data_IF_723331534229
#
_entry.id   IF_723331534229
#
_cell.length_a   1.000
_cell.length_b   1.000
_cell.length_c   1.000
_cell.angle_alpha   90.00
_cell.angle_beta   90.00
_cell.angle_gamma   90.00
#
_symmetry.space_group_name_H-M   'P 1'
#
loop_
_entity.id
_entity.type
_entity.pdbx_description
1 polymer ?
#
# COMPACT_ATOMS: atom_id res chain seq x y z
N UNK A 1 -0.10 -10.04 13.44
CA UNK A 1 -1.97 -10.43 12.69
C UNK A 1 -1.57 -11.35 11.52
N UNK A 2 -2.19 -12.74 11.63
CA UNK A 2 -2.39 -13.86 10.77
C UNK A 2 -3.39 -13.72 9.36
N UNK A 3 -4.42 -12.42 9.33
CA UNK A 3 -5.35 -12.56 8.43
C UNK A 3 -4.30 -11.83 7.28
N UNK A 4 -3.58 -10.78 7.47
CA UNK A 4 -2.59 -10.39 6.07
C UNK A 4 -1.76 -10.80 5.50
N UNK A 5 -0.89 -12.30 6.09
CA UNK A 5 -0.04 -12.51 5.83
C UNK A 5 0.16 -13.47 4.35
N UNK A 6 -1.12 -13.49 3.80
CA UNK A 6 -1.13 -14.04 2.18
C UNK A 6 -0.38 -12.45 1.09
N UNK A 7 -0.82 -11.08 1.62
CA UNK A 7 -0.30 -10.34 0.80
C UNK A 7 1.09 -9.94 0.86
N UNK A 8 1.77 -10.52 1.43
CA UNK A 8 3.51 -10.46 1.50
C UNK A 8 3.71 -10.45 -0.07
N UNK A 9 4.83 -9.78 -0.45
CA UNK A 9 5.20 -10.54 -1.69
C UNK A 9 4.39 -10.12 -2.86
N UNK A 10 3.51 -8.92 -2.63
CA UNK A 10 2.28 -9.28 -4.02
C UNK A 10 1.26 -10.47 -4.09
N UNK A 11 1.29 -11.03 -3.13
CA UNK A 11 0.03 -12.27 -2.66
C UNK A 11 1.25 -13.53 -3.38
N UNK A 12 2.47 -13.43 -2.80
CA UNK A 12 3.78 -14.25 -3.52
C UNK A 12 3.68 -14.50 -4.89
N UNK A 13 3.46 -13.49 -5.80
CA UNK A 13 4.12 -13.43 -7.18
C UNK A 13 4.47 -12.21 -7.63
N UNK A 14 4.93 -11.27 -6.71
CA UNK A 14 5.33 -10.13 -7.23
C UNK A 14 4.51 -9.20 -8.02
N UNK A 15 3.51 -9.65 -9.13
CA UNK A 15 2.93 -9.14 -10.01
C UNK A 15 1.76 -8.49 -9.74
N UNK A 16 1.16 -8.55 -7.79
CA UNK A 16 -0.21 -7.55 -7.25
C UNK A 16 0.21 -6.47 -6.63
N UNK A 17 -0.32 -5.92 -6.42
CA UNK A 17 -0.31 -4.94 -5.21
C UNK A 17 0.41 -5.01 -3.99
N UNK A 18 1.35 -3.90 -3.83
CA UNK A 18 2.27 -3.75 -2.23
C UNK A 18 1.28 -4.10 -0.80
N UNK A 19 1.67 -5.20 -0.36
CA UNK A 19 0.78 -5.54 0.71
C UNK A 19 0.61 -4.48 1.81
N UNK A 20 1.46 -3.79 1.89
CA UNK A 20 1.46 -1.94 2.56
C UNK A 20 0.35 -1.66 2.50
N UNK A 21 0.32 -1.42 1.16
CA UNK A 21 -1.02 -0.89 0.35
C UNK A 21 -2.29 -1.38 0.76
N UNK A 22 -2.43 -2.59 0.69
CA UNK A 22 -3.65 -3.33 1.12
C UNK A 22 -3.90 -3.16 2.31
N UNK A 23 -2.56 -3.66 3.23
CA UNK A 23 -3.03 -3.10 4.42
C UNK A 23 -3.77 -1.76 4.91
N UNK A 24 -3.15 -0.50 4.47
CA UNK A 24 -3.25 0.72 4.67
C UNK A 24 -5.35 0.96 4.17
N UNK A 25 -5.12 0.19 2.61
CA UNK A 25 -6.60 0.29 2.04
C UNK A 25 -7.95 -0.45 3.62
N UNK A 26 -7.18 -1.69 3.52
CA UNK A 26 -8.14 -2.48 4.48
C UNK A 26 -8.29 -1.59 5.99
N UNK A 27 -7.30 -0.42 6.75
CA UNK A 27 -7.74 0.05 7.68
C UNK A 27 -8.46 1.12 7.22
N UNK A 28 -8.52 1.68 6.43
CA UNK A 28 -9.65 2.78 5.78
C UNK A 28 -10.63 1.96 5.74
N UNK A 29 -11.19 1.07 5.20
CA UNK A 29 -12.47 0.36 5.04
C UNK A 29 -13.16 0.06 6.69
N UNK A 30 -12.00 -0.42 7.47
CA UNK A 30 -12.57 -0.39 9.18
C UNK A 30 -12.89 0.89 9.36
N UNK A 31 -12.32 1.95 9.42
CA UNK A 31 -12.18 3.22 10.31
C UNK A 31 -13.68 3.64 9.42
N UNK A 32 -14.44 3.75 7.89
CA UNK A 32 -15.28 3.83 7.64
C UNK A 32 -16.14 3.04 7.18
N UNK A 33 -16.53 1.88 7.94
CA UNK A 33 -17.35 0.69 8.24
C UNK A 33 -17.62 0.71 6.47
N UNK A 34 -16.57 0.76 5.83
CA UNK A 34 -17.08 0.65 4.15
C UNK A 34 -17.63 1.66 3.57
N UNK A 35 -18.17 2.29 4.43
CA UNK A 35 -18.94 3.54 3.77
C UNK A 35 -17.73 4.44 2.78
N UNK A 36 -18.06 4.51 1.77
CA UNK A 36 -17.75 5.11 0.94
C UNK A 36 -16.10 5.07 0.58
N UNK A 37 -15.42 3.85 1.41
CA UNK A 37 -14.20 3.71 1.52
C UNK A 37 -13.71 3.78 0.02
N UNK A 38 -14.14 3.23 -1.50
CA UNK A 38 -13.45 3.04 -2.21
C UNK A 38 -12.72 4.48 -2.85
N UNK A 39 -13.77 5.80 -2.34
CA UNK A 39 -13.21 7.31 -2.27
C UNK A 39 -11.58 7.49 -1.95
N UNK A 40 -11.30 6.76 -0.43
CA UNK A 40 -10.27 7.06 0.63
C UNK A 40 -9.61 5.71 -0.03
N UNK A 41 -9.55 4.70 -0.67
CA UNK A 41 -8.42 3.63 -1.04
C UNK A 41 -8.17 4.08 -2.54
N UNK A 42 -8.69 5.44 -3.22
CA UNK A 42 -8.07 5.92 -4.37
C UNK A 42 -7.16 6.63 -4.07
N UNK A 43 -7.64 7.62 -2.75
CA UNK A 43 -6.69 8.91 -2.40
C UNK A 43 -5.27 8.26 -1.89
N UNK A 44 -5.64 6.87 -1.23
CA UNK A 44 -4.55 6.53 -0.08
C UNK A 44 -3.76 5.76 -1.19
N UNK A 45 -3.77 5.08 -2.69
CA UNK A 45 -3.06 4.61 -3.64
C UNK A 45 -2.16 5.88 -4.04
N UNK A 46 -2.75 6.97 -4.51
CA UNK A 46 -2.41 8.01 -5.23
C UNK A 46 -1.30 8.34 -4.30
N UNK A 47 -1.42 8.90 -3.15
CA UNK A 47 -0.42 8.87 -2.27
C UNK A 47 0.82 8.16 -1.96
N UNK A 48 0.05 7.02 -1.84
CA UNK A 48 1.44 5.79 -2.08
C UNK A 48 2.39 5.86 -3.27
N UNK A 49 1.61 5.71 -4.15
CA UNK A 49 2.35 6.36 -5.62
C UNK A 49 3.42 7.25 -5.65
N UNK A 50 3.27 8.44 -4.92
CA UNK A 50 3.74 9.59 -5.51
C UNK A 50 4.40 9.76 -3.99
N UNK A 51 4.48 8.93 -3.11
CA UNK A 51 6.32 8.66 -1.97
C UNK A 51 6.91 7.01 -2.70
N UNK A 52 6.18 6.21 -3.36
CA UNK A 52 7.27 5.18 -2.88
C UNK A 52 7.38 5.07 -4.54
N UNK A 53 7.17 5.43 -6.02
CA UNK A 53 7.36 5.93 -7.37
C UNK A 53 6.25 4.85 -8.10
N UNK A 54 5.71 3.59 -7.31
CA UNK A 54 4.81 2.83 -7.91
C UNK A 54 3.87 2.11 -7.33
N UNK A 55 3.12 1.02 -7.29
CA UNK A 55 1.82 0.24 -6.57
C UNK A 55 2.08 -0.99 -6.57
N UNK A 56 2.54 -1.81 -7.63
CA UNK A 56 2.79 -3.09 -7.69
C UNK A 56 4.38 -3.48 -7.06
N UNK A 57 4.28 -4.56 -6.43
CA UNK A 57 5.50 -5.06 -5.74
C UNK A 57 6.94 -5.33 -6.25
N UNK A 58 6.50 -6.03 -7.65
CA UNK A 58 7.63 -6.20 -8.57
C UNK A 58 8.25 -4.76 -9.02
N UNK A 59 7.40 -4.08 -9.24
CA UNK A 59 8.24 -2.77 -9.43
C UNK A 59 8.89 -1.89 -8.33
N UNK A 60 8.52 -1.90 -7.47
CA UNK A 60 8.68 -1.59 -6.25
C UNK A 60 9.88 -1.98 -5.76
N UNK A 61 10.29 -3.39 -5.81
CA UNK A 61 11.63 -3.83 -5.71
C UNK A 61 12.36 -4.16 -6.68
N UNK A 62 12.56 -3.53 -7.60
CA UNK A 62 13.30 -3.30 -8.89
C UNK A 62 13.02 -4.40 -9.97
N UNK A 63 12.50 -5.64 -9.95
CA UNK A 63 12.35 -6.62 -10.50
C UNK A 63 12.83 -6.33 -12.23
N UNK A 64 13.27 -6.48 -12.52
CA UNK A 64 13.50 -6.36 -14.20
C UNK A 64 14.29 -5.40 -14.40
N UNK A 65 14.46 -4.24 -13.73
CA UNK A 65 15.33 -3.20 -13.65
C UNK A 65 16.33 -2.79 -12.94
N UNK A 66 16.64 -3.70 -12.10
CA UNK A 66 17.60 -3.42 -10.93
C UNK A 66 17.55 -2.68 -9.99
N UNK A 67 16.78 -1.51 -10.40
CA UNK A 67 16.47 -0.15 -9.49
C UNK A 67 15.27 -0.58 -8.50
N UNK A 68 15.63 -0.39 -7.53
CA UNK A 68 14.51 -0.48 -6.14
C UNK A 68 13.95 0.87 -6.00
N UNK A 69 12.89 0.81 -6.50
CA UNK A 69 12.03 2.12 -6.01
C UNK A 69 11.43 2.57 -4.28
N UNK A 70 11.09 1.36 -4.13
CA UNK A 70 10.73 1.58 -2.54
C UNK A 70 11.07 0.56 -1.76
N UNK A 71 11.87 0.69 -0.76
CA UNK A 71 12.15 -0.66 0.08
C UNK A 71 10.84 -1.52 0.82
N UNK A 72 10.79 -2.55 1.20
CA UNK A 72 9.86 -2.82 1.87
C UNK A 72 9.41 -2.08 3.19
N UNK A 73 10.35 -1.81 4.57
CA UNK A 73 9.76 -1.27 5.48
C UNK A 73 9.49 0.38 4.87
N UNK A 74 10.08 0.95 4.13
CA UNK A 74 9.61 1.75 3.82
C UNK A 74 8.29 2.08 2.84
N UNK A 75 7.87 0.81 2.44
CA UNK A 75 6.44 1.32 1.64
C UNK A 75 5.34 0.81 2.69
N UNK A 76 5.99 0.36 4.14
CA UNK A 76 4.49 0.20 5.52
C UNK A 76 4.64 1.47 5.85
N UNK A 77 5.80 2.12 5.91
CA UNK A 77 5.47 3.54 6.51
C UNK A 77 4.99 5.10 5.75
N UNK A 78 4.77 4.43 4.04
CA UNK A 78 4.07 5.45 3.40
C UNK A 78 2.80 4.96 3.32
N UNK A 79 2.65 3.46 3.43
CA UNK A 79 1.66 3.45 3.24
C UNK A 79 0.74 3.78 4.33
N UNK A 80 1.02 3.86 5.94
CA UNK A 80 0.73 4.56 7.15
C UNK A 80 0.82 6.33 7.02
N UNK A 81 1.56 6.54 6.48
CA UNK A 81 1.42 8.49 6.31
C UNK A 81 0.64 8.89 5.46
N UNK A 82 0.57 7.98 3.95
CA UNK A 82 -0.47 8.06 2.97
C UNK A 82 -2.22 7.51 3.35
N UNK A 83 -2.13 6.93 4.54
CA UNK A 83 -3.68 6.59 5.16
C UNK A 83 -3.77 7.48 6.25
N UNK A 84 -2.73 7.99 7.29
CA UNK A 84 -2.94 9.25 7.71
C UNK A 84 -3.58 10.68 7.62
N UNK A 85 -3.00 10.75 5.98
CA UNK A 85 -3.21 12.17 5.78
C UNK A 85 -4.44 11.99 4.78
N UNK A 86 -4.69 10.89 4.35
CA UNK A 86 -6.12 10.79 3.51
C UNK A 86 -6.94 10.94 4.57
N UNK A 87 -6.88 10.20 5.81
CA UNK A 87 -8.26 10.09 6.66
C UNK A 87 -7.75 10.93 7.83
N UNK A 88 -6.75 12.06 7.89
CA UNK A 88 -6.77 13.68 9.13
C UNK A 88 -6.48 12.65 10.14
N UNK A 89 -5.58 11.88 10.12
CA UNK A 89 -5.01 10.87 11.46
C UNK A 89 -3.40 11.18 12.10
N UNK A 90 -3.19 12.15 11.68
CA UNK A 90 -1.56 12.84 11.64
C UNK A 90 -1.32 13.18 12.84
#
# INVERSE_FOLDING_TARGET
>A
MKLTAGYAAGMGCLEATCGALIGAVMTAGVLTDGAGTPRYSKEILAKFQQKCGATICRELKGVGTGKVLCECPECVRNAVLALGEVMGIE
#
